data_IF_505586899535
#
_entry.id   IF_505586899535
#
_cell.length_a   1.000
_cell.length_b   1.000
_cell.length_c   1.000
_cell.angle_alpha   90.00
_cell.angle_beta   90.00
_cell.angle_gamma   90.00
#
_symmetry.space_group_name_H-M   'P 1'
#
loop_
_entity.id
_entity.type
_entity.pdbx_description
1 polymer ?
#
# COMPACT_ATOMS: atom_id res chain seq x y z
N UNK A 1 19.43 -3.43 -24.89
CA UNK A 1 18.92 -2.42 -23.70
C UNK A 1 17.29 -2.17 -23.55
N UNK A 2 17.01 -1.20 -24.60
CA UNK A 2 15.62 -0.32 -24.70
C UNK A 2 14.20 -1.75 -25.02
N UNK A 3 15.13 -2.72 -25.63
CA UNK A 3 14.01 -3.52 -26.06
C UNK A 3 13.65 -4.25 -25.06
N UNK A 4 14.42 -4.88 -24.26
CA UNK A 4 14.07 -5.57 -22.53
C UNK A 4 13.29 -4.83 -21.87
N UNK A 5 13.46 -3.44 -21.44
CA UNK A 5 12.65 -2.34 -20.46
C UNK A 5 11.45 -2.50 -21.32
N UNK A 6 11.01 -1.88 -22.47
CA UNK A 6 9.52 -1.97 -23.24
C UNK A 6 8.52 -3.57 -22.49
N UNK A 7 9.57 -4.68 -23.00
CA UNK A 7 8.78 -5.97 -22.89
C UNK A 7 8.55 -6.46 -21.75
N UNK A 8 9.58 -5.48 -20.58
CA UNK A 8 9.42 -5.96 -18.91
C UNK A 8 7.82 -4.93 -18.93
N UNK A 9 7.83 -3.79 -19.15
CA UNK A 9 6.94 -2.50 -19.04
C UNK A 9 5.74 -3.00 -19.76
N UNK A 10 5.46 -4.01 -20.82
CA UNK A 10 4.49 -4.50 -21.33
C UNK A 10 3.60 -5.54 -21.13
N UNK A 11 4.78 -6.70 -20.27
CA UNK A 11 4.16 -7.75 -19.43
C UNK A 11 3.64 -7.26 -18.16
N UNK A 12 4.30 -6.55 -17.44
CA UNK A 12 3.73 -5.52 -16.25
C UNK A 12 2.56 -5.05 -16.89
N UNK A 13 2.46 -4.36 -17.32
CA UNK A 13 1.11 -3.38 -17.52
C UNK A 13 -0.41 -4.36 -18.35
N UNK A 14 0.56 -5.40 -19.25
CA UNK A 14 -1.13 -6.44 -19.41
C UNK A 14 -1.09 -7.73 -17.75
N UNK A 15 -0.19 -7.51 -17.02
CA UNK A 15 -0.76 -8.21 -15.75
C UNK A 15 -1.73 -7.70 -14.91
N UNK A 16 -1.65 -6.16 -14.70
CA UNK A 16 -2.11 -5.12 -14.06
C UNK A 16 -3.32 -4.96 -14.77
N UNK A 17 -3.92 -4.94 -16.01
CA UNK A 17 -5.10 -4.94 -16.67
C UNK A 17 -5.75 -6.11 -16.63
N UNK A 18 -4.83 -7.20 -16.66
CA UNK A 18 -5.93 -8.11 -16.32
C UNK A 18 -6.39 -8.11 -15.58
N UNK A 19 -5.61 -8.24 -13.68
CA UNK A 19 -5.95 -7.80 -12.55
C UNK A 19 -7.21 -7.09 -12.62
N UNK A 20 -7.52 -5.59 -13.31
CA UNK A 20 -8.37 -4.55 -12.66
C UNK A 20 -9.40 -5.04 -13.60
N UNK A 21 -9.31 -5.40 -14.40
CA UNK A 21 -10.51 -6.09 -15.80
C UNK A 21 -11.33 -7.45 -14.40
N UNK A 22 -10.28 -8.58 -14.10
CA UNK A 22 -11.06 -9.44 -12.77
C UNK A 22 -11.87 -8.98 -11.71
N UNK A 23 -11.05 -7.54 -11.47
CA UNK A 23 -11.22 -6.96 -9.81
C UNK A 23 -13.07 -6.66 -10.59
N UNK A 24 -12.81 -5.82 -11.79
CA UNK A 24 -14.09 -4.77 -12.02
C UNK A 24 -15.42 -5.89 -12.42
N UNK A 25 -15.22 -7.03 -13.37
CA UNK A 25 -15.79 -8.52 -13.18
C UNK A 25 -16.36 -8.86 -12.08
N UNK A 26 -15.58 -8.82 -10.92
CA UNK A 26 -15.83 -9.61 -9.70
C UNK A 26 -16.92 -8.58 -8.64
N UNK A 27 -16.52 -7.18 -8.96
CA UNK A 27 -17.38 -6.08 -8.31
C UNK A 27 -18.77 -6.17 -8.64
N UNK A 28 -18.85 -6.32 -10.09
CA UNK A 28 -20.16 -5.36 -10.44
C UNK A 28 -20.88 -6.97 -10.42
N UNK A 29 -20.16 -8.06 -10.33
CA UNK A 29 -21.45 -9.51 -10.18
C UNK A 29 -21.23 -9.24 -8.70
N UNK A 30 -20.66 -8.73 -7.81
CA UNK A 30 -20.97 -8.93 -6.44
C UNK A 30 -22.47 -8.55 -6.15
N UNK A 31 -22.15 -7.26 -6.51
CA UNK A 31 -23.06 -5.80 -6.63
C UNK A 31 -24.32 -6.27 -6.95
N UNK A 32 -24.27 -6.77 -8.47
CA UNK A 32 -25.48 -7.20 -8.74
C UNK A 32 -26.43 -8.63 -8.15
N UNK A 33 -25.61 -9.72 -7.64
CA UNK A 33 -26.18 -10.32 -6.59
C UNK A 33 -26.80 -10.01 -5.20
N UNK A 34 -25.95 -8.55 -5.00
CA UNK A 34 -26.48 -8.29 -4.20
C UNK A 34 -27.66 -7.29 -4.10
N UNK A 35 -27.71 -6.14 -5.29
CA UNK A 35 -28.95 -5.57 -5.56
C UNK A 35 -29.71 -5.44 -6.34
N UNK A 36 -29.62 -7.08 -7.36
CA UNK A 36 -30.51 -7.35 -8.17
C UNK A 36 -30.75 -6.09 -9.20
N UNK A 37 -29.73 -5.64 -9.51
CA UNK A 37 -29.76 -3.56 -9.98
C UNK A 37 -28.78 -3.64 -10.59
N UNK A 38 -29.23 -4.17 -12.43
CA UNK A 38 -27.60 -4.00 -13.23
C UNK A 38 -26.73 -2.73 -13.54
N UNK A 39 -27.87 -1.70 -13.31
CA UNK A 39 -27.51 -0.23 -13.48
C UNK A 39 -26.38 0.43 -12.07
N UNK A 40 -26.96 -0.16 -11.14
CA UNK A 40 -26.61 0.46 -9.74
C UNK A 40 -25.33 -0.68 -9.76
N UNK A 41 -25.09 -1.61 -9.93
CA UNK A 41 -23.83 -2.73 -10.47
C UNK A 41 -22.53 -2.18 -11.15
N UNK A 42 -23.29 -1.90 -12.26
CA UNK A 42 -22.03 -1.14 -13.19
C UNK A 42 -21.76 0.28 -12.59
N UNK A 43 -22.62 0.79 -12.18
CA UNK A 43 -21.89 2.31 -10.99
C UNK A 43 -20.82 2.16 -10.24
N UNK A 44 -21.69 1.05 -9.35
CA UNK A 44 -20.73 0.60 -8.12
C UNK A 44 -19.34 0.41 -8.91
N UNK A 45 -19.28 -1.16 -9.53
CA UNK A 45 -18.20 -1.43 -10.17
C UNK A 45 -16.96 -0.74 -11.08
N UNK A 46 -17.82 0.57 -11.43
CA UNK A 46 -16.84 1.31 -12.68
C UNK A 46 -16.50 2.50 -11.37
N UNK A 47 -17.40 3.34 -10.46
CA UNK A 47 -16.86 4.19 -9.68
C UNK A 47 -16.04 4.03 -8.35
N UNK A 48 -16.43 3.00 -7.68
CA UNK A 48 -15.48 2.09 -7.10
C UNK A 48 -14.09 2.22 -6.99
N UNK A 49 -13.35 1.45 -8.20
CA UNK A 49 -11.20 1.84 -8.83
C UNK A 49 -11.31 2.52 -8.90
N UNK A 50 -12.12 4.15 -9.23
CA UNK A 50 -11.68 5.39 -8.78
C UNK A 50 -11.19 5.92 -7.61
N UNK A 51 -12.19 5.74 -6.72
CA UNK A 51 -12.21 5.94 -5.21
C UNK A 51 -10.70 5.23 -4.53
N UNK A 52 -10.77 4.10 -4.97
CA UNK A 52 -10.11 3.54 -4.60
C UNK A 52 -8.89 3.53 -4.49
N UNK A 53 -8.67 4.29 -6.14
CA UNK A 53 -7.25 4.61 -6.53
C UNK A 53 -6.89 5.74 -6.29
N UNK A 54 -8.00 6.65 -5.67
CA UNK A 54 -7.58 7.98 -4.98
C UNK A 54 -7.06 7.47 -3.17
N UNK A 55 -8.13 6.80 -3.04
CA UNK A 55 -7.27 6.86 -1.82
C UNK A 55 -6.21 5.71 -1.28
N UNK A 56 -5.82 5.20 -2.32
CA UNK A 56 -4.49 4.03 -1.97
C UNK A 56 -3.47 5.18 -2.20
N UNK A 57 -3.67 6.04 -3.65
CA UNK A 57 -2.26 7.07 -3.57
C UNK A 57 -2.24 7.97 -2.63
N UNK A 58 -3.38 8.54 -1.56
CA UNK A 58 -3.22 9.10 -0.78
C UNK A 58 -2.50 8.30 0.39
N UNK A 59 -3.03 6.91 0.82
CA UNK A 59 -2.62 6.18 2.11
C UNK A 59 -0.93 5.61 1.82
N UNK A 60 -0.59 5.76 0.85
CA UNK A 60 0.95 5.24 -0.03
C UNK A 60 1.66 6.45 0.57
N UNK A 61 0.71 8.03 0.12
CA UNK A 61 1.80 9.17 0.47
C UNK A 61 2.19 9.01 1.75
N UNK A 62 1.17 9.49 2.65
CA UNK A 62 1.28 9.21 4.10
C UNK A 62 1.86 8.10 4.05
N UNK A 63 2.18 7.18 4.01
CA UNK A 63 3.04 5.62 4.61
C UNK A 63 4.45 6.26 4.50
N UNK A 64 4.34 6.74 2.85
CA UNK A 64 6.37 7.13 2.34
C UNK A 64 6.73 8.40 3.54
N UNK A 65 5.84 9.10 4.18
CA UNK A 65 6.23 10.29 4.98
C UNK A 65 6.58 9.97 6.33
N UNK A 66 5.81 9.01 6.90
CA UNK A 66 5.92 8.39 7.86
C UNK A 66 7.28 7.47 7.90
N UNK A 67 7.04 6.60 7.17
CA UNK A 67 8.67 5.88 7.20
C UNK A 67 9.65 6.59 6.86
N UNK A 68 9.44 7.82 6.07
CA UNK A 68 10.64 8.08 6.20
C UNK A 68 11.55 9.32 7.29
N UNK A 69 10.22 10.06 8.01
CA UNK A 69 10.67 10.17 9.46
C UNK A 69 11.17 9.22 10.28
N UNK A 70 10.78 7.86 10.22
CA UNK A 70 10.99 7.08 10.95
C UNK A 70 12.36 6.77 10.94
N UNK A 71 13.08 6.41 9.42
CA UNK A 71 14.23 6.65 8.61
C UNK A 71 14.95 7.57 9.61
N UNK A 72 15.05 8.98 9.14
CA UNK A 72 15.58 9.85 9.81
C UNK A 72 16.01 9.82 11.36
N UNK A 73 14.50 9.44 12.07
CA UNK A 73 14.84 9.30 13.61
C UNK A 73 15.52 8.23 14.04
N UNK A 74 15.53 7.34 13.48
CA UNK A 74 16.63 6.31 13.56
C UNK A 74 17.74 6.47 12.86
N UNK A 75 18.25 7.18 11.95
CA UNK A 75 19.67 7.24 11.58
C UNK A 75 20.04 8.80 12.59
N UNK A 76 19.23 9.57 13.48
CA UNK A 76 19.92 10.71 14.05
C UNK A 76 20.05 9.93 15.92
N UNK A 77 19.32 9.01 15.81
CA UNK A 77 19.65 8.01 16.99
C UNK A 77 21.00 6.98 16.71
N UNK A 78 21.04 6.61 15.66
CA UNK A 78 22.16 5.85 15.09
C UNK A 78 23.46 7.05 15.42
N UNK A 79 23.39 7.49 14.89
CA UNK A 79 24.77 9.16 15.00
C UNK A 79 25.01 9.33 16.15
N UNK A 80 23.89 9.37 16.91
CA UNK A 80 24.30 10.09 18.22
C UNK A 80 25.06 9.26 19.08
N UNK A 81 24.33 7.25 18.88
CA UNK A 81 24.98 6.43 19.59
C UNK A 81 26.69 6.05 18.91
N UNK A 82 26.96 6.39 18.01
CA UNK A 82 28.22 6.33 17.33
C UNK A 82 29.35 7.24 17.64
N UNK A 83 28.68 8.28 17.74
CA UNK A 83 29.40 9.67 18.69
C UNK A 83 29.79 9.70 20.14
N UNK A 84 29.01 9.01 20.80
CA UNK A 84 29.17 8.89 22.17
C UNK A 84 29.93 7.77 22.27
N UNK A 85 29.95 6.72 21.64
CA UNK A 85 31.07 5.49 21.09
C UNK A 85 32.45 5.87 20.81
N UNK A 86 32.91 7.00 19.56
CA UNK A 86 34.16 7.25 19.05
C UNK A 86 34.50 8.40 20.31
N UNK A 87 33.48 8.97 21.01
CA UNK A 87 34.03 9.84 22.27
C UNK A 87 35.05 9.43 23.26
N UNK A 88 34.49 7.36 23.76
CA UNK A 88 35.16 7.22 24.69
C UNK A 88 36.28 6.46 24.18
N UNK A 89 36.59 5.66 22.51
CA UNK A 89 37.38 4.55 21.99
C UNK A 89 38.81 5.94 21.97
N UNK A 90 39.83 4.52 21.88
CA UNK A 90 40.83 5.24 21.44
C UNK A 90 40.99 5.18 20.56
N UNK A 91 42.08 6.32 19.22
CA UNK A 91 42.72 6.65 18.40
C UNK A 91 42.82 5.10 17.65
N UNK A 92 43.45 4.49 17.58
CA UNK A 92 43.71 3.06 17.14
C UNK A 92 42.18 2.56 16.89
N UNK A 93 41.10 2.43 17.38
CA UNK A 93 40.05 1.69 17.64
C UNK A 93 39.02 2.51 16.64
N UNK A 94 39.13 3.99 16.64
CA UNK A 94 38.46 4.36 15.72
C UNK A 94 38.97 4.56 13.90
N UNK A 95 40.63 4.40 13.88
CA UNK A 95 40.60 3.88 12.50
C UNK A 95 40.23 2.62 11.89
N UNK A 96 40.16 1.54 13.04
CA UNK A 96 39.57 -0.04 12.24
C UNK A 96 38.08 0.50 12.12
N UNK A 97 37.22 1.47 12.52
CA UNK A 97 35.91 1.15 12.11
C UNK A 97 35.33 1.93 10.63
N UNK A 98 36.75 2.50 10.50
CA UNK A 98 36.58 3.44 9.42
C UNK A 98 36.81 2.06 7.79
N UNK A 99 37.37 1.35 8.25
CA UNK A 99 37.55 0.01 7.09
C UNK A 99 36.47 -1.30 6.72
N UNK A 100 35.42 -0.59 7.79
CA UNK A 100 34.22 -1.73 7.54
C UNK A 100 33.28 -1.55 7.25
N UNK A 101 32.96 0.27 7.11
CA UNK A 101 32.05 1.20 6.75
C UNK A 101 31.12 1.12 5.51
N UNK A 102 31.12 -0.29 4.39
CA UNK A 102 31.20 -0.16 3.37
C UNK A 102 30.07 -0.94 2.79
N UNK A 103 29.03 -0.98 3.77
CA UNK A 103 27.77 -2.04 3.43
C UNK A 103 26.59 -2.24 4.20
N UNK A 104 25.68 -0.91 3.54
CA UNK A 104 24.51 -0.38 3.80
C UNK A 104 23.53 -1.73 3.57
N UNK A 105 22.80 -2.86 4.68
CA UNK A 105 21.90 -3.16 4.20
C UNK A 105 20.56 -2.22 4.64
N UNK A 106 19.88 -2.24 3.71
CA UNK A 106 18.92 -1.52 3.77
C UNK A 106 18.30 -2.51 5.06
N UNK A 107 17.61 -1.95 5.97
CA UNK A 107 16.95 -2.89 7.43
C UNK A 107 15.63 -3.36 6.86
N UNK A 108 15.31 -4.24 7.26
CA UNK A 108 14.22 -5.76 6.77
C UNK A 108 13.27 -5.01 7.64
N UNK A 109 12.28 -4.22 6.95
CA UNK A 109 11.10 -4.12 7.26
C UNK A 109 10.69 -5.07 8.35
N UNK A 110 10.28 -4.56 9.73
CA UNK A 110 9.70 -4.98 10.92
C UNK A 110 8.26 -5.24 10.04
N UNK A 111 8.16 -6.87 10.63
CA UNK A 111 6.62 -7.10 10.41
C UNK A 111 5.57 -6.73 10.98
N UNK A 112 5.88 -5.99 12.02
CA UNK A 112 4.89 -5.07 12.67
C UNK A 112 4.39 -3.79 11.64
N UNK A 113 5.47 -3.39 10.93
CA UNK A 113 5.38 -2.30 9.99
C UNK A 113 4.38 -2.67 9.09
N UNK A 114 4.93 -3.95 8.52
CA UNK A 114 4.23 -4.28 7.31
C UNK A 114 2.50 -4.74 7.76
N UNK A 115 2.51 -5.34 8.50
CA UNK A 115 1.04 -5.71 9.51
C UNK A 115 0.31 -4.82 9.54
N UNK A 116 1.11 -3.43 9.79
CA UNK A 116 -0.04 -2.34 10.09
C UNK A 116 -0.16 -1.59 8.86
N UNK A 117 0.68 -1.45 7.99
CA UNK A 117 0.57 -0.64 6.51
C UNK A 117 -0.61 -1.67 5.81
N UNK A 118 -0.47 -3.22 5.75
CA UNK A 118 -1.68 -4.11 5.65
C UNK A 118 -3.07 -3.43 6.20
N UNK A 119 -3.42 -3.09 7.08
CA UNK A 119 -4.38 -3.37 8.21
C UNK A 119 -4.94 -1.96 7.86
N UNK A 120 -4.37 -0.74 7.82
CA UNK A 120 -4.61 0.47 7.70
C UNK A 120 -5.13 0.44 5.69
N UNK A 121 -4.59 -0.33 4.97
CA UNK A 121 -5.30 -0.31 3.65
C UNK A 121 -6.59 -0.86 3.76
N UNK A 122 -6.14 -2.47 4.23
CA UNK A 122 -7.45 -2.69 4.76
C UNK A 122 -8.96 -2.00 4.64
N UNK A 123 -9.06 -1.20 5.95
CA UNK A 123 -9.64 -0.43 6.49
C UNK A 123 -9.91 0.74 5.54
N UNK A 124 -9.00 1.14 4.95
CA UNK A 124 -9.43 2.10 4.10
C UNK A 124 -10.01 2.16 2.97
N UNK A 125 -9.61 0.36 2.27
CA UNK A 125 -10.21 0.07 1.04
C UNK A 125 -12.18 -0.11 1.51
N UNK A 126 -12.19 -1.40 2.72
CA UNK A 126 -13.42 -0.90 2.68
C UNK A 126 -14.65 -0.13 3.41
N UNK A 127 -13.97 1.01 3.68
CA UNK A 127 -14.59 2.39 3.93
C UNK A 127 -14.62 3.25 2.75
N UNK A 128 -13.96 2.97 1.86
CA UNK A 128 -14.19 3.61 0.35
C UNK A 128 -15.19 2.53 -0.27
N UNK A 129 -15.39 1.01 -0.16
CA UNK A 129 -16.44 0.30 -0.78
C UNK A 129 -17.41 0.54 -0.49
N UNK A 130 -17.82 0.96 0.74
CA UNK A 130 -18.64 0.97 2.08
C UNK A 130 -19.61 2.30 1.25
N UNK A 131 -18.63 3.04 0.97
CA UNK A 131 -19.14 4.25 1.10
C UNK A 131 -19.71 4.91 -0.09
N UNK A 132 -18.92 4.36 -1.56
CA UNK A 132 -19.50 4.34 -2.74
C UNK A 132 -20.51 3.40 -3.06
N UNK A 133 -20.84 2.50 -2.29
CA UNK A 133 -21.59 1.08 -2.51
C UNK A 133 -23.12 1.95 -1.66
N UNK A 134 -22.95 2.68 -0.44
CA UNK A 134 -23.79 3.46 0.31
C UNK A 134 -24.46 4.84 -0.45
N UNK A 135 -23.35 5.67 -1.09
CA UNK A 135 -23.93 6.78 -1.97
C UNK A 135 -24.68 6.15 -3.34
N UNK A 136 -24.38 5.21 -4.06
CA UNK A 136 -25.24 4.79 -5.17
C UNK A 136 -26.26 4.07 -5.00
N UNK A 137 -26.34 2.93 -3.59
CA UNK A 137 -27.80 2.44 -2.94
C UNK A 137 -28.54 3.15 -2.17
N UNK A 138 -28.15 3.97 -1.27
CA UNK A 138 -28.79 4.63 -0.11
C UNK A 138 -29.32 3.42 0.46
N UNK A 139 -28.81 2.24 0.57
CA UNK A 139 -28.64 1.39 1.90
C UNK A 139 -27.74 1.06 2.09
N UNK A 140 -27.69 0.82 3.62
CA UNK A 140 -26.36 0.70 4.43
C UNK A 140 -26.41 -0.85 4.15
N UNK A 141 -27.33 -1.43 4.65
CA UNK A 141 -26.92 -2.97 4.47
C UNK A 141 -26.66 -3.56 2.85
N UNK A 142 -27.61 -3.17 2.67
CA UNK A 142 -26.48 -3.68 0.74
C UNK A 142 -24.96 -2.83 0.91
N UNK A 143 -24.80 -1.71 0.91
CA UNK A 143 -23.39 -1.12 1.04
C UNK A 143 -22.47 -2.13 1.56
N UNK A 144 -22.64 -2.30 2.88
CA UNK A 144 -21.93 -3.57 4.18
C UNK A 144 -21.53 -4.90 3.41
N UNK A 145 -22.76 -5.15 2.81
CA UNK A 145 -22.34 -6.41 2.37
C UNK A 145 -21.89 -6.47 1.34
N UNK A 146 -21.71 -5.24 0.26
CA UNK A 146 -21.18 -5.22 -0.60
C UNK A 146 -19.45 -4.99 -0.30
N UNK A 147 -19.61 -4.34 0.94
CA UNK A 147 -17.78 -4.04 1.22
C UNK A 147 -17.31 -5.36 1.59
N UNK A 148 -18.15 -5.79 2.89
CA UNK A 148 -17.41 -6.99 3.25
C UNK A 148 -16.97 -7.97 2.27
N UNK A 149 -18.14 -8.72 1.25
CA UNK A 149 -17.93 -9.68 0.32
C UNK A 149 -17.03 -9.45 -0.77
N UNK A 150 -16.87 -8.45 -1.31
CA UNK A 150 -16.13 -8.12 -2.32
C UNK A 150 -14.61 -8.75 -2.05
N UNK A 151 -13.91 -7.68 -1.13
CA UNK A 151 -12.67 -8.44 -1.04
C UNK A 151 -12.56 -9.93 -0.65
N UNK A 152 -13.22 -10.72 -0.34
CA UNK A 152 -13.14 -12.18 -0.45
C UNK A 152 -13.76 -12.78 -1.06
N UNK A 153 -13.91 -12.52 -2.19
CA UNK A 153 -13.95 -13.08 -4.09
C UNK A 153 -12.85 -12.81 -4.59
#
# INVERSE_FOLDING_TARGET
>A
MVGMILSTARKLAMKIASYGLMHLVVAILTAFVITRDWRGALAVGVVEPIFQTLAYSIHDRVWHRIERRRLASGLEEATEAVAARLDVMSPQEQARIHDHAGHSHALPRSFRQIATKTLTYGVMHFTVAVSVAFALTHDIRTALAIGMIEPLV
#
